data_IF_899543709407
#
_entry.id   IF_899543709407
#
_cell.length_a   1.000
_cell.length_b   1.000
_cell.length_c   1.000
_cell.angle_alpha   90.00
_cell.angle_beta   90.00
_cell.angle_gamma   90.00
#
_symmetry.space_group_name_H-M   'P 1'
#
loop_
_entity.id
_entity.type
_entity.pdbx_description
1 polymer ?
#
# COMPACT_ATOMS: atom_id res chain seq x y z
N UNK A 1 -4.69 -13.25 7.92
CA UNK A 1 -3.47 -13.05 6.86
C UNK A 1 -3.65 -11.28 6.44
N UNK A 2 -2.49 -10.61 6.85
CA UNK A 2 -2.64 -8.70 6.19
C UNK A 2 -2.45 -8.57 5.17
N UNK A 3 -3.34 -8.19 4.45
CA UNK A 3 -3.37 -7.69 3.04
C UNK A 3 -1.61 -6.73 3.09
N UNK A 4 -1.18 -6.78 1.64
CA UNK A 4 -0.04 -6.43 1.19
C UNK A 4 -0.02 -4.98 1.08
N UNK A 5 -1.45 -4.48 0.34
CA UNK A 5 -1.23 -3.32 0.32
C UNK A 5 -2.86 -3.12 0.77
N UNK A 6 -2.75 -1.22 1.08
CA UNK A 6 -4.73 -0.83 1.34
C UNK A 6 -5.18 -0.16 -0.09
N UNK A 7 -5.70 -1.61 -0.50
CA UNK A 7 -6.51 -1.20 -1.87
C UNK A 7 -7.47 -1.98 -1.38
N UNK A 8 -8.89 -1.42 -1.86
CA UNK A 8 -10.47 -1.75 -1.46
C UNK A 8 -11.68 -1.57 -2.82
N UNK A 9 -12.37 -2.38 -2.75
CA UNK A 9 -13.61 -2.38 -3.61
C UNK A 9 -13.77 -0.70 -3.28
N UNK A 10 -13.78 -0.08 -2.22
CA UNK A 10 -14.64 1.16 -1.87
C UNK A 10 -13.64 2.05 -2.93
N UNK A 11 -12.22 2.19 -2.83
CA UNK A 11 -11.37 2.96 -3.47
C UNK A 11 -11.02 2.52 -5.39
N UNK A 12 -11.67 1.27 -5.57
CA UNK A 12 -11.39 1.14 -7.05
C UNK A 12 -13.19 1.60 -7.81
N UNK A 13 -14.04 1.44 -6.39
CA UNK A 13 -15.38 1.96 -7.11
C UNK A 13 -14.98 3.71 -7.31
N UNK A 14 -14.38 4.50 -6.52
CA UNK A 14 -14.41 5.71 -6.34
C UNK A 14 -13.57 5.84 -7.59
N UNK A 15 -12.54 5.38 -7.86
CA UNK A 15 -11.81 5.84 -9.11
C UNK A 15 -12.44 5.49 -10.44
N UNK A 16 -13.64 4.10 -10.72
CA UNK A 16 -13.94 3.81 -11.52
C UNK A 16 -15.58 5.15 -12.57
N UNK A 17 -15.40 6.28 -12.33
CA UNK A 17 -15.77 7.62 -12.59
C UNK A 17 -17.03 7.33 -14.07
N UNK A 18 -18.41 6.75 -13.46
CA UNK A 18 -18.91 6.27 -14.58
C UNK A 18 -18.29 5.25 -15.71
N UNK A 19 -17.28 4.37 -15.65
CA UNK A 19 -16.26 3.54 -16.69
C UNK A 19 -16.70 2.39 -16.00
N UNK A 20 -16.31 1.24 -16.63
CA UNK A 20 -16.34 0.04 -16.16
C UNK A 20 -15.46 -0.19 -14.53
N UNK A 21 -15.28 -1.29 -13.67
CA UNK A 21 -14.56 -1.19 -12.85
C UNK A 21 -13.02 -2.09 -13.06
N UNK A 22 -13.39 -2.80 -14.35
CA UNK A 22 -11.90 -3.18 -15.26
C UNK A 22 -10.99 -2.46 -15.62
N UNK A 23 -11.74 -1.48 -16.19
CA UNK A 23 -10.94 -0.34 -17.04
C UNK A 23 -10.29 0.54 -15.93
N UNK A 24 -10.74 1.04 -14.84
CA UNK A 24 -10.06 1.71 -13.65
C UNK A 24 -9.04 0.51 -12.84
N UNK A 25 -9.14 -0.76 -12.62
CA UNK A 25 -8.68 -1.50 -12.27
C UNK A 25 -6.99 -1.83 -13.14
N UNK A 26 -7.32 -1.84 -14.41
CA UNK A 26 -6.19 -2.23 -15.37
C UNK A 26 -5.45 -1.23 -15.50
N UNK A 27 -6.20 0.08 -15.79
CA UNK A 27 -5.09 1.60 -15.55
C UNK A 27 -4.41 2.04 -13.96
N UNK A 28 -5.38 1.90 -12.78
CA UNK A 28 -4.92 2.10 -11.71
C UNK A 28 -3.12 0.73 -11.15
N UNK A 29 -3.46 -0.44 -12.20
CA UNK A 29 -2.27 -1.23 -11.70
C UNK A 29 -1.21 -0.89 -12.56
N UNK A 30 -1.31 -0.67 -14.14
CA UNK A 30 -0.19 -0.10 -14.86
C UNK A 30 0.59 1.22 -13.96
N UNK A 31 -0.50 2.04 -13.81
CA UNK A 31 0.34 3.29 -12.60
C UNK A 31 0.95 2.96 -11.35
N UNK A 32 0.84 2.06 -11.08
CA UNK A 32 1.45 1.44 -9.86
C UNK A 32 2.76 0.61 -10.31
N UNK A 33 3.09 -0.34 -11.16
CA UNK A 33 3.29 -0.90 -11.82
C UNK A 33 4.71 -0.12 -12.68
N UNK A 34 4.29 0.74 -13.38
CA UNK A 34 4.84 2.17 -13.49
C UNK A 34 6.30 2.74 -12.67
N UNK A 35 4.99 3.38 -11.60
CA UNK A 35 5.66 4.01 -10.27
C UNK A 35 6.65 2.63 -9.09
N UNK A 36 6.63 1.70 -8.89
CA UNK A 36 7.18 0.35 -8.67
C UNK A 36 8.33 0.70 -9.83
N UNK A 37 8.27 0.20 -10.57
CA UNK A 37 9.59 0.40 -11.70
C UNK A 37 10.57 1.67 -11.16
N UNK A 38 9.76 2.63 -11.45
CA UNK A 38 10.75 3.84 -11.00
C UNK A 38 12.19 3.87 -10.15
N UNK A 39 11.04 3.45 -9.05
CA UNK A 39 11.51 3.48 -7.70
C UNK A 39 12.50 2.22 -7.46
N UNK A 40 12.31 1.06 -8.40
CA UNK A 40 13.45 0.09 -8.77
C UNK A 40 14.53 0.93 -9.44
N UNK A 41 14.31 0.95 -10.23
CA UNK A 41 15.44 2.12 -11.31
C UNK A 41 15.95 2.39 -9.99
N UNK A 42 15.62 3.72 -9.17
CA UNK A 42 16.93 4.58 -8.39
C UNK A 42 16.47 4.17 -6.96
N UNK A 43 16.81 3.17 -6.84
CA UNK A 43 16.68 2.13 -5.54
C UNK A 43 17.67 2.21 -4.81
N UNK A 44 19.01 2.55 -5.54
CA UNK A 44 20.40 3.03 -4.94
C UNK A 44 20.33 4.59 -4.73
N UNK A 45 19.86 5.36 -4.88
CA UNK A 45 19.52 6.48 -4.57
C UNK A 45 18.77 6.50 -2.92
N UNK A 46 17.61 6.24 -3.28
CA UNK A 46 16.67 5.82 -2.36
C UNK A 46 17.06 5.03 -1.18
N UNK A 47 17.55 4.32 -0.96
CA UNK A 47 18.58 3.03 -0.12
C UNK A 47 19.40 4.26 0.65
N UNK A 48 20.36 5.00 0.22
CA UNK A 48 21.33 5.60 -0.19
C UNK A 48 20.67 6.67 1.16
N UNK A 49 20.03 7.41 0.89
CA UNK A 49 18.94 8.34 1.44
C UNK A 49 18.40 7.86 2.74
N UNK A 50 17.63 6.90 2.73
CA UNK A 50 16.84 5.70 3.59
C UNK A 50 18.21 5.55 4.85
N UNK A 51 19.62 5.64 4.52
CA UNK A 51 20.35 5.10 5.68
C UNK A 51 21.09 5.91 6.21
N UNK A 52 21.15 7.17 5.04
CA UNK A 52 21.46 8.18 5.90
C UNK A 52 20.62 9.19 6.91
N UNK A 53 19.39 8.93 6.64
CA UNK A 53 18.26 9.12 7.76
C UNK A 53 18.16 8.32 9.29
N UNK A 54 18.64 7.00 8.72
CA UNK A 54 18.51 5.97 10.06
C UNK A 54 20.11 6.34 10.82
N UNK A 55 21.02 6.75 10.35
CA UNK A 55 22.48 7.34 10.93
C UNK A 55 22.03 8.99 11.74
N UNK A 56 20.56 9.85 11.61
CA UNK A 56 20.46 11.11 12.29
C UNK A 56 19.36 10.98 13.16
N UNK A 57 18.81 9.65 13.24
CA UNK A 57 18.26 9.70 14.99
C UNK A 57 16.52 10.06 14.57
N UNK A 58 16.59 11.05 13.33
CA UNK A 58 15.10 12.05 13.24
C UNK A 58 14.16 11.05 13.26
N UNK A 59 13.96 9.80 12.78
CA UNK A 59 12.79 9.38 12.47
C UNK A 59 12.52 7.83 12.85
N UNK A 60 12.92 7.41 13.86
CA UNK A 60 13.23 6.07 14.63
C UNK A 60 13.19 5.03 13.71
N UNK A 61 14.28 5.51 12.32
CA UNK A 61 14.31 4.62 11.09
C UNK A 61 15.92 4.13 11.93
N UNK A 62 15.45 2.32 11.79
CA UNK A 62 16.44 1.79 11.43
C UNK A 62 17.23 0.99 10.46
N UNK A 63 18.28 0.20 10.27
CA UNK A 63 18.45 -0.24 9.17
C UNK A 63 17.92 -1.26 8.96
N UNK A 64 16.93 -2.37 9.69
CA UNK A 64 15.77 -2.87 9.30
C UNK A 64 15.32 -2.14 8.35
N UNK A 65 14.38 -1.33 8.54
CA UNK A 65 13.49 -0.76 7.63
C UNK A 65 14.49 -0.35 6.21
N UNK A 66 15.67 -0.12 6.40
CA UNK A 66 16.37 -0.10 5.24
C UNK A 66 16.24 -1.36 4.06
N UNK A 67 16.67 -1.95 4.97
CA UNK A 67 16.15 -3.97 4.18
C UNK A 67 15.18 -4.11 4.21
N UNK A 68 14.15 -4.38 4.82
CA UNK A 68 12.86 -4.12 4.23
C UNK A 68 12.41 -3.37 2.73
N UNK A 69 12.89 -2.25 3.19
CA UNK A 69 12.50 -1.84 1.60
C UNK A 69 13.55 -1.98 0.51
N UNK A 70 14.68 -2.41 0.99
CA UNK A 70 15.57 -3.09 -0.55
C UNK A 70 14.63 -4.42 -0.80
N UNK A 71 14.65 -5.25 -0.18
CA UNK A 71 13.77 -6.85 0.15
C UNK A 71 12.55 -6.16 -0.79
N UNK A 72 11.50 -5.48 -0.93
CA UNK A 72 10.47 -5.17 -1.38
C UNK A 72 10.62 -4.58 -2.31
N UNK A 73 11.47 -3.87 -2.36
CA UNK A 73 12.24 -3.32 -3.97
C UNK A 73 12.70 -4.47 -5.09
N UNK A 74 13.01 -5.19 -4.30
CA UNK A 74 14.29 -6.45 -4.92
C UNK A 74 14.89 -6.07 -6.20
N UNK A 75 15.52 -4.94 -6.22
CA UNK A 75 16.23 -4.49 -7.44
C UNK A 75 17.00 -5.31 -8.60
N UNK A 76 17.17 -6.28 -7.96
CA UNK A 76 18.10 -7.38 -8.59
C UNK A 76 17.62 -8.69 -9.68
N UNK A 77 16.03 -8.59 -9.31
CA UNK A 77 15.17 -9.54 -9.83
C UNK A 77 14.73 -9.27 -11.26
N UNK A 78 14.40 -10.42 -12.10
CA UNK A 78 13.90 -10.01 -13.50
C UNK A 78 13.00 -9.02 -13.46
N UNK A 79 12.37 -8.19 -14.22
CA UNK A 79 11.58 -7.18 -14.75
C UNK A 79 9.90 -7.47 -14.72
N UNK A 80 9.73 -8.58 -15.67
CA UNK A 80 8.69 -9.36 -15.84
C UNK A 80 8.18 -10.31 -14.55
N UNK A 81 9.11 -11.16 -13.73
CA UNK A 81 8.60 -11.52 -12.64
C UNK A 81 8.17 -10.72 -11.96
N UNK A 82 9.15 -9.89 -11.60
CA UNK A 82 8.46 -8.48 -10.55
C UNK A 82 7.32 -7.70 -10.93
N UNK A 83 6.88 -7.40 -12.18
CA UNK A 83 5.67 -6.85 -12.17
C UNK A 83 4.59 -7.83 -12.22
N UNK A 84 4.52 -9.00 -12.62
CA UNK A 84 3.40 -10.00 -12.74
C UNK A 84 3.60 -10.29 -10.64
N UNK A 85 4.61 -10.52 -10.07
CA UNK A 85 4.53 -11.06 -8.50
C UNK A 85 3.70 -8.90 -7.97
N UNK A 86 3.87 -7.90 -8.22
CA UNK A 86 3.32 -6.72 -8.09
C UNK A 86 2.10 -6.53 -8.36
N UNK A 87 1.79 -7.11 -9.40
CA UNK A 87 0.36 -6.82 -9.39
C UNK A 87 -0.37 -8.39 -8.93
N UNK A 88 -0.22 -9.58 -8.84
CA UNK A 88 -0.50 -10.24 -7.93
C UNK A 88 -0.60 -9.39 -6.42
N UNK A 89 -0.08 -8.90 -5.63
CA UNK A 89 -0.03 -8.46 -4.33
C UNK A 89 -1.01 -7.20 -5.01
N UNK A 90 -1.38 -6.67 -5.57
CA UNK A 90 -2.84 -5.63 -6.12
C UNK A 90 -3.60 -6.51 -5.99
N UNK A 91 -4.32 -7.44 -7.30
CA UNK A 91 -5.34 -8.06 -7.32
C UNK A 91 -5.71 -8.69 -5.48
N UNK A 92 -4.66 -9.67 -5.10
CA UNK A 92 -4.58 -10.15 -3.90
C UNK A 92 -5.45 -9.04 -2.76
N UNK A 93 -4.55 -7.98 -2.27
CA UNK A 93 -5.10 -7.10 -1.53
C UNK A 93 -7.07 -6.46 -1.77
N UNK A 94 -7.33 -6.41 -3.20
CA UNK A 94 -8.28 -6.37 -3.76
C UNK A 94 -9.91 -7.50 -3.25
N UNK A 95 -9.08 -8.98 -3.71
CA UNK A 95 -10.10 -10.11 -3.08
C UNK A 95 -9.80 -9.98 -1.37
N UNK A 96 -9.20 -9.32 -0.78
CA UNK A 96 -9.01 -9.97 0.84
C UNK A 96 -10.31 -9.32 1.35
N UNK A 97 -10.80 -10.21 1.59
CA UNK A 97 -12.05 -10.10 3.03
C UNK A 97 -11.27 -9.11 4.15
N UNK A 98 -10.19 -9.28 4.96
CA UNK A 98 -9.55 -8.56 6.05
C UNK A 98 -9.64 -7.09 5.91
N UNK A 99 -8.76 -6.77 4.41
CA UNK A 99 -9.18 -5.24 4.29
C UNK A 99 -10.28 -4.60 4.69
N UNK A 100 -11.55 -5.21 3.99
CA UNK A 100 -13.15 -4.66 4.15
C UNK A 100 -13.18 -4.85 5.19
N UNK A 101 -12.93 -6.12 6.36
CA UNK A 101 -13.43 -6.10 7.56
C UNK A 101 -12.09 -5.21 8.53
N UNK A 102 -11.65 -4.95 7.93
CA UNK A 102 -10.53 -3.89 9.00
C UNK A 102 -10.96 -2.56 8.91
N UNK A 103 -11.34 -2.42 7.94
CA UNK A 103 -12.21 -0.61 7.38
C UNK A 103 -13.54 -0.93 8.42
N UNK A 104 -14.15 -1.61 8.55
CA UNK A 104 -15.75 -2.01 9.24
C UNK A 104 -15.45 -1.92 10.10
N UNK A 105 -14.52 -2.88 10.98
CA UNK A 105 -14.03 -2.26 12.50
C UNK A 105 -13.66 -1.22 12.87
N UNK A 106 -12.85 -0.65 11.84
CA UNK A 106 -12.39 0.77 12.47
C UNK A 106 -13.68 2.43 11.97
N UNK A 107 -14.61 1.65 11.03
CA UNK A 107 -15.26 2.48 11.12
C UNK A 107 -16.81 2.74 11.88
N UNK A 108 -17.09 1.06 12.36
CA UNK A 108 -17.93 0.83 13.41
C UNK A 108 -17.51 1.40 15.07
N UNK A 109 -16.02 1.41 15.17
CA UNK A 109 -15.41 1.62 16.06
C UNK A 109 -15.36 3.08 16.35
N UNK A 110 -15.71 4.28 15.00
CA UNK A 110 -15.58 5.53 14.98
C UNK A 110 -17.28 5.75 15.38
N UNK A 111 -17.96 5.11 14.62
CA UNK A 111 -19.34 5.68 15.02
C UNK A 111 -20.25 5.14 16.16
N UNK A 112 -19.41 4.40 17.26
CA UNK A 112 -19.61 3.76 18.35
C UNK A 112 -19.08 5.20 19.48
N UNK A 113 -18.07 5.23 19.09
CA UNK A 113 -17.62 6.64 20.62
C UNK A 113 -18.00 7.80 20.10
N UNK A 114 -18.56 8.31 18.94
CA UNK A 114 -19.08 9.16 19.12
C UNK A 114 -20.46 9.26 19.55
N UNK A 115 -21.16 8.25 19.89
CA UNK A 115 -22.32 8.04 20.50
C UNK A 115 -22.40 8.09 22.18
N UNK A 116 -21.27 7.96 22.60
CA UNK A 116 -21.09 8.28 24.19
C UNK A 116 -20.59 9.51 24.50
N UNK A 117 -20.92 10.45 23.70
CA UNK A 117 -20.94 12.11 24.44
C UNK A 117 -21.61 12.82 24.49
N UNK A 118 -23.18 12.08 24.32
CA UNK A 118 -24.39 13.50 24.71
C UNK A 118 -25.16 12.52 25.84
N UNK A 119 -24.86 12.12 27.04
CA UNK A 119 -25.42 12.86 28.11
C UNK A 119 -24.78 12.77 29.84
N UNK A 120 -24.42 13.60 29.70
CA UNK A 120 -24.54 14.27 31.36
C UNK A 120 -25.05 15.74 31.45
N UNK A 121 -26.35 16.00 31.73
CA UNK A 121 -26.55 17.39 32.32
C UNK A 121 -25.81 17.79 33.67
#
# INVERSE_FOLDING_TARGET
DRAPFVFTKQMLYAMSHAGTSNDALHRFVDLCCNAFCTLRQNSSLLLLLLSHLCSSDVLNLNYDAVRFVYDRLSPSANYAHSIAHFTGLIVDSLNSTWTTLNFLIHTFAQTTSSSSSSNTM
#
